data_IF_767625119168
#
_entry.id   IF_767625119168
#
_cell.length_a   1.000
_cell.length_b   1.000
_cell.length_c   1.000
_cell.angle_alpha   90.00
_cell.angle_beta   90.00
_cell.angle_gamma   90.00
#
_symmetry.space_group_name_H-M   'P 1'
#
loop_
_entity.id
_entity.type
_entity.pdbx_description
1 polymer ?
#
# COMPACT_ATOMS: atom_id res chain seq x y z
N UNK A 1 65.88 -29.20 53.55
CA UNK A 1 65.57 -29.36 51.78
C UNK A 1 64.69 -28.60 51.41
N UNK A 2 64.95 -27.37 50.65
CA UNK A 2 64.61 -27.25 49.63
C UNK A 2 63.15 -27.03 48.60
N UNK A 3 62.23 -26.48 49.53
CA UNK A 3 60.64 -25.93 48.89
C UNK A 3 61.04 -25.01 48.86
N UNK A 4 61.66 -24.03 47.40
CA UNK A 4 61.75 -22.77 47.17
C UNK A 4 62.60 -22.82 45.41
N UNK A 5 61.00 -23.67 44.68
CA UNK A 5 61.40 -23.51 43.83
C UNK A 5 60.41 -23.60 43.24
N UNK A 6 58.98 -23.15 43.50
CA UNK A 6 57.93 -22.80 43.11
C UNK A 6 56.80 -21.48 42.93
N UNK A 7 57.49 -20.01 43.16
CA UNK A 7 57.24 -18.91 43.29
C UNK A 7 57.05 -18.51 41.76
N UNK A 8 57.49 -18.69 40.73
CA UNK A 8 58.01 -18.47 39.87
C UNK A 8 56.93 -18.31 38.22
N UNK A 9 56.58 -16.82 38.43
CA UNK A 9 55.83 -16.64 37.06
C UNK A 9 53.95 -17.27 37.11
N UNK A 10 53.62 -16.38 38.05
CA UNK A 10 52.22 -16.03 37.18
C UNK A 10 51.64 -14.93 37.24
N UNK A 11 52.37 -14.31 37.11
CA UNK A 11 52.00 -12.79 36.29
C UNK A 11 53.12 -12.12 35.82
N UNK A 12 53.20 -11.30 34.40
CA UNK A 12 53.83 -10.32 34.31
C UNK A 12 54.53 -9.51 35.38
N UNK A 13 54.05 -9.24 36.33
CA UNK A 13 54.47 -8.53 37.27
C UNK A 13 55.66 -8.76 37.82
N UNK A 14 56.60 -9.51 37.82
CA UNK A 14 57.91 -10.15 38.26
C UNK A 14 59.08 -9.86 37.47
N UNK A 15 58.98 -9.51 36.35
CA UNK A 15 59.98 -9.11 35.64
C UNK A 15 60.76 -8.01 35.74
N UNK A 16 59.72 -7.19 36.22
CA UNK A 16 60.17 -5.41 36.85
C UNK A 16 61.14 -5.50 38.06
N UNK A 17 61.07 -6.50 39.29
CA UNK A 17 61.83 -6.74 40.20
C UNK A 17 63.10 -7.17 40.10
N UNK A 18 63.41 -7.75 38.59
CA UNK A 18 64.94 -8.15 38.67
C UNK A 18 65.61 -7.31 38.18
N UNK A 19 65.22 -5.87 37.72
CA UNK A 19 66.22 -5.06 37.34
C UNK A 19 66.30 -4.07 37.98
N UNK A 20 65.81 -3.80 39.08
CA UNK A 20 65.74 -2.80 40.37
C UNK A 20 67.31 -2.54 41.12
N UNK A 21 67.94 -4.17 40.83
CA UNK A 21 69.76 -4.05 41.30
C UNK A 21 70.84 -3.56 40.39
N UNK A 22 70.25 -2.70 39.46
CA UNK A 22 71.16 -2.23 38.19
C UNK A 22 70.70 -0.70 38.41
N UNK A 23 70.22 -0.18 39.58
CA UNK A 23 70.05 1.54 39.67
C UNK A 23 69.38 2.13 38.18
N UNK A 24 68.60 1.32 36.83
CA UNK A 24 67.99 2.09 36.23
C UNK A 24 66.46 1.93 37.03
N UNK A 25 65.73 3.42 37.18
CA UNK A 25 64.25 3.50 36.84
C UNK A 25 63.89 3.76 35.82
N UNK A 26 62.96 2.50 35.49
CA UNK A 26 62.58 2.95 34.40
C UNK A 26 61.35 3.46 34.81
N UNK A 27 61.22 5.02 34.56
CA UNK A 27 59.77 5.30 34.46
C UNK A 27 58.43 5.19 33.63
N UNK A 28 58.00 4.18 33.94
CA UNK A 28 56.60 3.26 32.93
C UNK A 28 56.53 2.15 33.44
N UNK A 29 54.91 1.67 34.47
CA UNK A 29 54.24 0.63 34.32
C UNK A 29 53.95 0.17 33.35
N UNK A 30 54.13 -0.16 32.30
CA UNK A 30 53.61 -0.75 31.61
C UNK A 30 53.37 -2.11 31.94
N UNK A 31 51.86 -1.53 32.40
CA UNK A 31 50.86 -3.11 32.28
C UNK A 31 50.53 -3.66 31.16
N UNK A 32 50.84 -4.50 31.32
CA UNK A 32 50.67 -5.62 29.99
C UNK A 32 49.07 -6.22 31.08
N UNK A 33 48.18 -5.97 30.38
CA UNK A 33 47.20 -6.08 30.45
C UNK A 33 46.71 -7.65 29.99
N UNK A 34 46.27 -8.17 30.70
CA UNK A 34 46.28 -9.98 30.23
C UNK A 34 44.67 -10.22 29.31
N UNK A 35 45.92 -10.79 27.93
CA UNK A 35 45.02 -10.53 27.07
C UNK A 35 44.41 -12.24 27.02
N UNK A 36 43.10 -12.63 27.25
CA UNK A 36 42.66 -13.73 27.20
C UNK A 36 42.27 -13.94 25.70
N UNK A 37 42.46 -13.25 24.59
CA UNK A 37 41.88 -13.77 23.26
C UNK A 37 43.20 -14.18 22.82
N UNK A 38 43.17 -15.38 21.71
CA UNK A 38 44.39 -15.63 20.68
C UNK A 38 43.51 -15.44 19.39
N UNK A 39 44.31 -14.45 18.25
CA UNK A 39 43.95 -14.56 17.12
C UNK A 39 45.23 -15.05 16.52
N UNK A 40 45.01 -16.01 15.42
CA UNK A 40 46.15 -16.57 14.49
C UNK A 40 45.84 -15.55 13.40
N UNK A 41 46.70 -14.45 13.36
CA UNK A 41 46.74 -13.52 11.93
C UNK A 41 47.18 -14.53 10.61
N UNK A 42 47.54 -15.43 10.38
CA UNK A 42 48.86 -16.08 9.45
C UNK A 42 49.18 -15.23 8.87
N UNK A 43 49.99 -14.04 9.66
CA UNK A 43 51.54 -13.35 9.32
C UNK A 43 52.87 -13.81 9.41
N UNK A 44 53.48 -13.68 9.07
CA UNK A 44 55.02 -13.96 9.21
C UNK A 44 55.43 -12.54 9.55
N UNK A 45 55.92 -13.02 11.05
CA UNK A 45 56.80 -11.99 11.48
C UNK A 45 56.91 -10.96 11.60
N UNK A 46 56.54 -9.89 12.99
CA UNK A 46 57.03 -8.36 12.98
C UNK A 46 56.30 -7.61 12.03
N UNK A 47 55.07 -7.97 11.47
CA UNK A 47 54.22 -7.11 10.85
C UNK A 47 53.75 -6.00 11.23
N UNK A 48 54.15 -4.41 10.86
CA UNK A 48 53.18 -3.29 11.36
C UNK A 48 51.66 -2.96 11.35
N UNK A 49 51.36 -4.14 10.86
CA UNK A 49 50.13 -3.95 10.26
C UNK A 49 49.11 -3.63 11.57
N UNK A 50 47.99 -2.58 11.92
CA UNK A 50 47.36 -2.28 12.77
C UNK A 50 47.02 -3.68 13.68
N UNK A 51 46.78 -3.13 14.84
CA UNK A 51 46.23 -4.11 16.16
C UNK A 51 46.97 -5.69 16.38
N UNK A 52 48.63 -5.57 15.67
CA UNK A 52 49.54 -6.22 15.78
C UNK A 52 50.31 -6.10 17.21
N UNK A 53 50.14 -5.30 17.61
CA UNK A 53 50.80 -4.86 18.96
C UNK A 53 49.40 -4.64 20.47
N UNK A 54 48.18 -4.91 19.79
CA UNK A 54 47.09 -4.39 20.58
C UNK A 54 46.59 -3.43 20.91
N UNK A 55 47.12 -2.41 19.68
CA UNK A 55 46.74 -1.08 19.93
C UNK A 55 45.57 -0.89 19.42
N UNK A 56 44.64 -1.70 18.54
CA UNK A 56 43.42 -1.50 18.04
C UNK A 56 42.13 -0.66 18.80
N UNK A 57 42.69 -1.69 20.36
CA UNK A 57 41.19 -1.32 21.16
C UNK A 57 41.85 -0.15 22.39
N UNK A 58 41.22 0.86 21.84
CA UNK A 58 42.12 2.22 22.61
C UNK A 58 41.07 3.30 23.52
N UNK A 59 39.64 2.65 22.95
CA UNK A 59 38.98 3.45 24.06
C UNK A 59 38.50 2.48 25.43
N UNK A 60 37.84 3.16 26.39
CA UNK A 60 38.17 2.76 27.59
C UNK A 60 36.92 1.36 27.65
N UNK A 61 37.06 0.30 28.04
CA UNK A 61 35.79 -1.04 27.98
C UNK A 61 36.16 -1.49 26.45
N UNK A 62 37.02 -1.21 25.62
CA UNK A 62 36.63 -1.18 24.23
C UNK A 62 37.12 -2.76 23.64
N UNK A 63 36.94 -3.42 22.60
CA UNK A 63 37.67 -4.90 22.00
C UNK A 63 37.52 -4.56 20.75
N UNK A 64 39.01 -4.95 20.25
CA UNK A 64 39.09 -4.77 18.85
C UNK A 64 39.90 -6.54 18.39
N UNK A 65 39.33 -7.34 17.36
CA UNK A 65 39.70 -8.76 17.65
C UNK A 65 40.07 -8.56 15.81
N UNK A 66 41.48 -9.38 15.11
CA UNK A 66 41.85 -8.89 13.68
C UNK A 66 42.65 -7.73 13.64
N UNK A 67 42.94 -8.48 12.07
CA UNK A 67 44.02 -7.50 11.80
C UNK A 67 43.15 -5.88 11.40
N UNK A 68 44.43 -5.01 11.46
CA UNK A 68 43.41 -3.36 11.21
C UNK A 68 42.42 -2.99 12.08
N UNK A 69 41.56 -4.34 13.38
CA UNK A 69 40.61 -4.33 13.69
C UNK A 69 40.59 -2.39 14.41
N UNK A 70 39.66 -1.90 14.83
CA UNK A 70 39.53 -0.74 15.68
C UNK A 70 38.53 -0.23 16.33
N UNK A 71 38.97 -0.39 17.20
CA UNK A 71 37.78 0.23 18.69
C UNK A 71 38.18 1.44 19.37
N UNK A 72 37.53 2.49 18.85
CA UNK A 72 38.22 3.27 19.56
C UNK A 72 37.98 4.52 20.19
N UNK A 73 36.22 4.08 20.92
CA UNK A 73 35.63 4.67 21.87
C UNK A 73 34.98 3.81 22.85
N UNK A 74 34.21 4.13 24.06
CA UNK A 74 34.38 3.76 25.40
C UNK A 74 33.46 2.29 24.96
N UNK A 75 33.39 1.45 25.54
CA UNK A 75 32.31 0.37 24.86
C UNK A 75 31.88 -0.21 23.17
N UNK A 76 33.21 0.20 22.09
CA UNK A 76 33.07 0.07 21.21
C UNK A 76 34.00 -1.42 21.45
N UNK A 77 33.16 -2.11 19.65
CA UNK A 77 33.68 -3.89 19.90
C UNK A 77 33.86 -3.49 18.46
N UNK A 78 34.85 -4.56 17.94
CA UNK A 78 35.04 -4.39 16.65
C UNK A 78 35.74 -5.75 16.74
N UNK A 79 34.81 -6.47 15.70
CA UNK A 79 35.66 -8.09 15.48
C UNK A 79 35.87 -8.46 13.57
N UNK A 80 37.20 -8.60 13.47
CA UNK A 80 36.90 -9.02 12.15
C UNK A 80 38.62 -8.25 11.21
N UNK A 81 38.85 -8.43 10.25
CA UNK A 81 39.75 -7.85 9.83
C UNK A 81 39.33 -6.53 8.99
N UNK A 82 40.21 -5.11 9.33
CA UNK A 82 39.85 -3.82 8.69
C UNK A 82 38.51 -3.37 9.16
N UNK A 83 37.77 -4.43 10.07
CA UNK A 83 36.54 -3.12 11.12
C UNK A 83 36.83 -2.05 12.13
N UNK A 84 35.93 -1.60 11.86
CA UNK A 84 35.88 -0.31 12.53
C UNK A 84 34.86 -0.05 13.51
N UNK A 85 34.96 0.30 14.50
CA UNK A 85 33.91 0.80 15.51
C UNK A 85 34.45 2.09 16.29
N UNK A 86 33.66 3.10 15.74
CA UNK A 86 34.74 4.61 16.13
C UNK A 86 33.76 5.41 17.03
N UNK A 87 32.82 4.79 17.51
CA UNK A 87 32.33 6.07 18.36
C UNK A 87 31.28 4.87 19.89
N UNK A 88 31.24 5.75 20.85
CA UNK A 88 30.47 5.25 22.03
C UNK A 88 29.57 3.89 21.87
N UNK A 89 29.82 2.77 22.47
CA UNK A 89 29.02 1.98 22.59
C UNK A 89 28.76 0.67 21.24
N UNK A 90 30.30 1.63 20.15
CA UNK A 90 29.64 1.49 18.69
C UNK A 90 29.87 -0.39 18.99
N UNK A 91 29.30 -0.79 17.40
CA UNK A 91 29.34 -2.90 17.57
C UNK A 91 30.03 -2.71 15.55
N UNK A 92 31.17 -3.51 15.84
CA UNK A 92 31.12 -3.75 14.17
C UNK A 92 31.79 -5.49 14.48
N UNK A 93 31.12 -6.14 13.40
CA UNK A 93 31.77 -7.41 13.43
C UNK A 93 31.54 -7.77 11.90
N UNK A 94 32.50 -8.33 11.45
CA UNK A 94 33.01 -8.54 9.76
C UNK A 94 34.18 -7.73 9.17
N UNK A 95 34.66 -8.16 8.00
CA UNK A 95 36.07 -7.68 7.17
C UNK A 95 35.31 -6.42 6.70
N UNK A 96 35.58 -5.78 6.74
CA UNK A 96 35.64 -4.17 6.28
C UNK A 96 33.99 -3.43 6.52
N UNK A 97 33.77 -4.10 7.91
CA UNK A 97 32.43 -3.39 8.74
C UNK A 97 32.71 -1.94 9.04
N UNK A 98 31.74 -1.53 9.65
CA UNK A 98 32.15 0.01 9.79
C UNK A 98 31.07 0.25 10.59
N UNK A 99 30.91 0.81 12.18
CA UNK A 99 29.90 1.34 12.77
C UNK A 99 30.76 2.47 13.59
N UNK A 100 29.64 3.84 12.83
CA UNK A 100 30.43 5.28 13.36
C UNK A 100 29.47 6.06 14.17
N UNK A 101 28.40 5.55 13.90
CA UNK A 101 27.20 6.38 14.73
C UNK A 101 27.54 6.01 16.60
N UNK A 102 26.95 6.79 17.40
CA UNK A 102 26.73 6.26 18.62
C UNK A 102 25.85 5.08 19.21
N UNK A 103 26.00 3.74 19.62
CA UNK A 103 25.32 3.17 19.78
C UNK A 103 24.85 2.51 18.53
N UNK A 104 25.68 2.59 17.52
CA UNK A 104 25.36 1.73 15.79
C UNK A 104 26.05 0.29 16.38
N UNK A 105 25.47 -0.25 15.17
CA UNK A 105 25.70 -1.86 14.86
C UNK A 105 25.61 -2.21 13.88
N UNK A 106 26.75 -2.47 13.13
CA UNK A 106 26.75 -3.07 11.90
C UNK A 106 28.05 -4.62 12.01
N UNK A 107 26.93 -5.58 11.53
CA UNK A 107 27.43 -6.67 11.38
C UNK A 107 27.59 -7.14 9.87
N UNK A 108 28.54 -7.95 9.42
CA UNK A 108 28.28 -8.56 7.76
C UNK A 108 29.50 -8.08 7.33
N UNK A 109 30.27 -8.05 6.38
CA UNK A 109 31.25 -8.13 5.34
C UNK A 109 30.31 -6.77 4.93
N UNK A 110 31.52 -5.82 4.58
CA UNK A 110 31.51 -4.47 3.93
C UNK A 110 30.18 -3.49 4.77
N UNK A 111 29.74 -4.16 5.81
CA UNK A 111 28.57 -3.23 6.61
C UNK A 111 28.54 -1.91 6.92
N UNK A 112 27.56 -0.79 6.86
CA UNK A 112 28.25 0.08 7.63
C UNK A 112 26.82 0.69 8.00
N UNK A 113 27.03 0.99 9.53
CA UNK A 113 25.78 2.04 10.55
C UNK A 113 26.84 3.16 10.94
N UNK A 114 26.16 4.13 9.86
CA UNK A 114 27.14 5.33 9.99
C UNK A 114 26.01 6.05 11.29
N UNK A 115 24.52 6.69 11.39
CA UNK A 115 24.13 7.33 12.21
C UNK A 115 24.18 6.73 13.46
N UNK A 116 23.73 8.07 14.32
CA UNK A 116 22.86 7.35 15.70
C UNK A 116 22.23 6.18 16.16
N UNK A 117 22.54 5.17 16.73
CA UNK A 117 21.42 4.00 17.32
C UNK A 117 20.65 2.77 15.65
N UNK A 118 21.93 3.30 14.94
CA UNK A 118 22.10 2.46 13.03
C UNK A 118 22.00 1.50 13.59
N UNK A 119 21.33 0.64 12.84
CA UNK A 119 21.70 -1.21 12.52
C UNK A 119 22.05 -1.64 11.54
N UNK A 120 22.93 -1.99 11.11
CA UNK A 120 23.09 -2.70 9.79
C UNK A 120 23.53 -4.10 9.92
N UNK A 121 22.73 -5.13 9.43
CA UNK A 121 23.16 -6.93 9.52
C UNK A 121 23.15 -7.30 7.84
N UNK A 122 24.41 -7.51 7.65
CA UNK A 122 24.23 -8.11 6.47
C UNK A 122 25.33 -7.71 5.46
N UNK A 123 25.66 -8.59 4.82
CA UNK A 123 26.92 -7.94 3.52
C UNK A 123 26.27 -6.60 2.48
N UNK A 124 27.38 -5.72 2.71
CA UNK A 124 27.11 -4.83 2.13
C UNK A 124 25.48 -3.57 2.99
N UNK A 125 25.00 -4.26 3.87
CA UNK A 125 23.80 -3.47 4.29
C UNK A 125 24.19 -2.08 4.95
N UNK A 126 23.30 -0.99 4.78
CA UNK A 126 23.61 0.43 4.98
C UNK A 126 22.07 0.99 5.94
N UNK A 127 22.69 1.53 6.99
CA UNK A 127 22.15 1.91 7.76
C UNK A 127 22.18 3.51 8.17
N UNK A 128 21.99 4.30 7.79
CA UNK A 128 22.51 5.86 7.63
C UNK A 128 21.49 6.82 8.34
N UNK A 129 20.36 6.58 8.51
CA UNK A 129 19.33 7.19 9.43
C UNK A 129 19.51 7.19 10.99
N UNK A 130 18.77 8.37 11.19
CA UNK A 130 19.07 8.04 12.76
C UNK A 130 18.15 7.17 13.26
N UNK A 131 18.31 6.43 14.44
CA UNK A 131 17.98 5.45 14.78
C UNK A 131 16.99 3.71 13.24
N UNK A 132 18.22 3.73 12.47
CA UNK A 132 17.62 3.07 11.14
C UNK A 132 18.05 1.63 11.09
N UNK A 133 16.94 0.98 10.53
CA UNK A 133 17.21 -0.74 10.60
C UNK A 133 17.81 -1.23 9.29
N UNK A 134 18.75 -1.51 9.09
CA UNK A 134 18.73 -2.24 7.44
C UNK A 134 19.31 -3.77 7.88
N UNK A 135 18.15 -4.82 7.47
CA UNK A 135 19.05 -6.10 7.41
C UNK A 135 18.48 -7.05 6.42
N UNK A 136 19.47 -7.65 5.54
CA UNK A 136 20.09 -8.14 4.57
C UNK A 136 20.93 -7.65 3.38
N UNK A 137 21.09 -8.40 2.65
CA UNK A 137 22.30 -8.18 1.72
C UNK A 137 21.87 -6.84 1.00
N UNK A 138 22.68 -6.20 0.97
CA UNK A 138 22.73 -4.90 0.28
C UNK A 138 21.47 -3.94 0.73
N UNK A 139 20.63 -4.06 1.79
CA UNK A 139 19.86 -3.18 2.54
C UNK A 139 20.60 -1.67 2.65
N UNK A 140 18.97 -1.02 2.31
CA UNK A 140 19.56 0.75 2.56
C UNK A 140 18.33 1.15 3.91
N UNK A 141 18.78 1.99 4.41
CA UNK A 141 17.76 2.44 5.53
C UNK A 141 18.53 4.00 5.70
N UNK A 142 18.21 5.14 5.11
CA UNK A 142 18.41 6.03 4.79
C UNK A 142 17.62 7.29 5.48
N UNK A 143 16.54 6.85 5.87
CA UNK A 143 15.16 7.56 6.50
C UNK A 143 15.56 7.70 7.75
N UNK A 144 15.48 8.23 9.09
CA UNK A 144 15.27 8.82 10.14
C UNK A 144 14.73 7.56 10.45
N UNK A 145 14.57 6.58 11.67
CA UNK A 145 13.75 5.47 11.81
C UNK A 145 13.42 4.60 10.93
N UNK A 146 14.04 4.82 10.00
CA UNK A 146 13.36 3.64 8.51
C UNK A 146 13.76 2.65 8.54
N UNK A 147 13.18 1.56 8.51
CA UNK A 147 13.30 -0.22 8.53
C UNK A 147 13.49 -0.84 7.46
N UNK A 148 14.28 -1.34 6.62
CA UNK A 148 14.74 -1.90 5.28
C UNK A 148 14.90 -3.68 5.89
N UNK A 149 13.99 -4.23 5.30
CA UNK A 149 14.63 -5.89 5.56
C UNK A 149 14.16 -6.64 4.69
N UNK A 150 15.39 -6.95 3.88
CA UNK A 150 15.50 -7.71 2.92
C UNK A 150 16.49 -7.81 2.27
N UNK A 151 16.38 -8.60 1.10
CA UNK A 151 17.88 -8.42 -0.30
C UNK A 151 17.29 -7.25 -0.68
N UNK A 152 18.44 -6.08 -0.82
CA UNK A 152 18.70 -5.27 -1.84
C UNK A 152 17.36 -4.24 -1.33
N UNK A 153 16.91 -4.28 -0.59
CA UNK A 153 15.53 -3.45 0.14
C UNK A 153 15.89 -1.63 0.28
N UNK A 154 15.33 -0.82 0.44
CA UNK A 154 15.68 0.52 0.34
C UNK A 154 14.20 1.56 1.18
N UNK A 155 14.61 1.68 2.13
CA UNK A 155 13.56 2.63 3.46
C UNK A 155 14.53 3.95 3.36
N UNK A 156 13.91 5.04 2.50
CA UNK A 156 14.82 6.37 2.11
C UNK A 156 13.95 7.33 2.67
N UNK A 157 12.35 6.90 2.99
CA UNK A 157 11.89 8.26 3.71
C UNK A 157 11.58 8.05 5.33
N UNK A 158 11.87 9.25 6.18
CA UNK A 158 11.49 9.33 7.42
C UNK A 158 10.23 8.19 8.12
N UNK A 159 10.56 7.48 8.51
CA UNK A 159 9.83 6.76 9.37
C UNK A 159 9.08 5.71 8.63
N UNK A 160 9.97 5.36 7.42
CA UNK A 160 9.41 4.48 6.51
C UNK A 160 9.87 2.66 6.51
N UNK A 161 8.91 1.96 5.93
CA UNK A 161 9.22 0.44 6.03
C UNK A 161 9.13 -0.11 4.85
N UNK A 162 9.98 -0.99 4.32
CA UNK A 162 10.56 -1.69 3.44
C UNK A 162 10.38 -3.40 3.96
N UNK A 163 9.75 -4.07 3.27
CA UNK A 163 9.84 -5.65 3.73
C UNK A 163 9.73 -6.34 2.50
N UNK A 164 11.05 -7.06 2.29
CA UNK A 164 10.78 -7.71 1.26
C UNK A 164 11.75 -7.36 0.42
N UNK A 165 12.09 -8.51 -0.72
CA UNK A 165 13.44 -8.45 -1.72
C UNK A 165 13.13 -7.34 -2.44
N UNK A 166 14.21 -6.33 -2.56
CA UNK A 166 13.74 -4.84 -3.24
C UNK A 166 12.56 -4.13 -3.25
N UNK A 167 11.87 -4.67 -2.38
CA UNK A 167 10.95 -3.44 -1.89
C UNK A 167 11.63 -2.27 -1.65
N UNK A 168 10.59 -1.18 -1.96
CA UNK A 168 11.40 0.30 -1.88
C UNK A 168 10.40 1.45 -1.32
N UNK A 169 11.04 1.69 0.04
CA UNK A 169 9.49 2.94 0.56
C UNK A 169 10.10 4.09 0.71
N UNK A 170 10.45 5.04 -0.43
CA UNK A 170 10.70 6.35 -0.29
C UNK A 170 9.55 7.61 0.23
N UNK A 171 8.91 7.25 0.38
CA UNK A 171 7.86 8.23 1.22
C UNK A 171 7.62 8.32 2.61
N UNK A 172 7.62 9.45 2.95
CA UNK A 172 7.38 9.83 4.60
C UNK A 172 6.54 9.10 5.06
N UNK A 173 6.60 8.22 6.21
CA UNK A 173 5.64 7.35 6.81
C UNK A 173 5.16 6.66 5.99
N UNK A 174 5.90 6.45 4.80
CA UNK A 174 5.12 4.49 3.85
C UNK A 174 5.61 3.49 4.28
N UNK A 175 4.76 2.91 3.69
CA UNK A 175 5.20 0.68 3.79
C UNK A 175 4.86 -0.03 2.48
N UNK A 176 6.23 -0.30 2.42
CA UNK A 176 6.28 -1.30 1.21
C UNK A 176 6.42 -2.29 1.77
N UNK A 177 5.37 -3.33 1.39
CA UNK A 177 5.82 -5.21 2.07
C UNK A 177 5.60 -5.72 0.95
N UNK A 178 6.42 -6.48 0.58
CA UNK A 178 6.37 -7.79 -0.59
C UNK A 178 7.37 -7.63 -1.41
N UNK A 179 7.62 -8.41 -2.44
CA UNK A 179 8.57 -8.58 -3.30
C UNK A 179 8.80 -7.30 -4.62
N UNK A 180 9.79 -6.02 -4.44
CA UNK A 180 9.27 -4.64 -5.29
C UNK A 180 8.68 -4.19 -4.75
N UNK A 181 7.66 -4.79 -3.77
CA UNK A 181 6.58 -3.33 -3.40
C UNK A 181 7.28 -1.94 -3.21
N UNK A 182 6.85 -1.49 -3.99
CA UNK A 182 6.97 0.48 -3.47
C UNK A 182 5.50 1.58 -3.45
N UNK A 183 6.31 2.16 -2.09
CA UNK A 183 5.80 2.74 -1.60
C UNK A 183 6.45 4.39 -1.67
N UNK A 184 5.89 4.75 -2.07
CA UNK A 184 6.29 6.67 -2.77
C UNK A 184 5.80 7.58 -2.66
N UNK A 185 4.41 7.19 -2.04
CA UNK A 185 3.56 8.50 -2.05
C UNK A 185 3.90 9.05 0.00
N UNK A 186 3.86 10.16 0.17
CA UNK A 186 3.18 10.77 1.44
C UNK A 186 2.39 9.82 1.99
N UNK A 187 2.73 8.80 3.35
CA UNK A 187 2.06 8.02 4.44
C UNK A 187 0.91 6.78 3.24
N UNK A 188 2.04 6.13 2.00
CA UNK A 188 1.59 5.62 1.30
C UNK A 188 1.33 3.90 1.76
N UNK A 189 0.99 3.24 1.32
CA UNK A 189 1.26 2.07 1.78
C UNK A 189 0.73 0.68 0.26
N UNK A 190 1.61 0.29 -0.02
CA UNK A 190 2.29 -0.76 -0.80
C UNK A 190 2.29 -2.05 0.23
N UNK A 191 1.23 -3.30 -0.04
CA UNK A 191 1.28 -4.85 0.06
C UNK A 191 0.89 -5.45 -1.12
N UNK A 192 2.42 -6.40 -1.38
CA UNK A 192 1.81 -7.17 -2.27
C UNK A 192 2.98 -7.03 -3.08
N UNK A 193 3.41 -8.79 -3.88
CA UNK A 193 4.45 -8.70 -4.94
C UNK A 193 4.21 -7.37 -6.23
N UNK A 194 5.37 -6.53 -6.56
CA UNK A 194 5.00 -5.47 -7.17
C UNK A 194 4.06 -4.52 -7.11
N UNK A 195 3.52 -4.01 -5.99
CA UNK A 195 2.13 -3.31 -5.75
C UNK A 195 3.22 -1.73 -5.53
N UNK A 196 2.24 -1.01 -6.25
CA UNK A 196 2.66 0.24 -6.04
C UNK A 196 1.60 1.30 -5.56
N UNK A 197 1.99 2.15 -4.20
CA UNK A 197 1.51 3.14 -4.18
C UNK A 197 2.29 4.60 -4.07
N UNK A 198 1.96 5.47 -5.03
CA UNK A 198 2.56 6.80 -5.49
C UNK A 198 1.46 7.94 -4.81
N UNK A 199 0.87 7.82 -5.07
CA UNK A 199 -0.34 8.85 -4.39
C UNK A 199 -0.22 9.24 -2.91
N UNK A 200 0.08 10.88 -2.78
CA UNK A 200 -0.76 11.16 -1.03
C UNK A 200 -1.70 9.95 -0.49
N UNK A 201 -0.89 9.37 0.43
CA UNK A 201 -1.97 8.65 1.43
C UNK A 201 -3.01 7.39 0.15
N UNK A 202 -1.87 7.28 -0.41
CA UNK A 202 -2.68 5.83 -1.38
C UNK A 202 -2.84 4.58 -0.97
N UNK A 203 -3.14 3.59 -0.63
CA UNK A 203 -3.31 2.64 -0.48
C UNK A 203 -3.76 1.04 -1.68
N UNK A 204 -2.14 0.82 -1.56
CA UNK A 204 -2.53 -0.43 -2.77
C UNK A 204 -2.14 -1.93 -1.99
N UNK A 205 -3.71 -2.79 -2.08
CA UNK A 205 -3.19 -4.34 -1.93
C UNK A 205 -3.25 -5.17 -2.45
N UNK A 206 -2.03 -6.00 -2.71
CA UNK A 206 -2.71 -7.13 -3.88
C UNK A 206 -1.37 -7.18 -4.85
N UNK A 207 -0.73 -8.30 -5.14
CA UNK A 207 0.04 -8.11 -6.50
C UNK A 207 -0.15 -7.55 -7.77
N UNK A 208 0.74 -6.25 -7.79
CA UNK A 208 1.11 -5.73 -9.04
C UNK A 208 -0.50 -4.53 -8.61
N UNK A 209 -1.19 -4.58 -7.66
CA UNK A 209 -1.82 -3.62 -7.55
C UNK A 209 -1.49 -1.93 -7.66
N UNK A 210 -1.93 -0.99 -7.92
CA UNK A 210 -1.87 0.45 -8.05
C UNK A 210 -2.35 1.84 -7.84
N UNK A 211 -2.07 1.96 -6.83
CA UNK A 211 -2.77 2.85 -6.20
C UNK A 211 -1.80 4.71 -6.74
N UNK A 212 -2.54 5.05 -7.61
CA UNK A 212 -1.33 6.63 -8.20
C UNK A 212 -2.59 7.86 -8.11
N UNK A 213 -3.60 7.75 -7.72
CA UNK A 213 -4.29 9.03 -7.34
C UNK A 213 -3.93 8.84 -5.98
N UNK A 214 -4.15 10.45 -6.04
CA UNK A 214 -3.86 10.91 -4.24
C UNK A 214 -5.03 10.29 -3.12
N UNK A 215 -4.91 9.74 -1.96
CA UNK A 215 -5.97 9.54 -1.26
C UNK A 215 -6.77 7.89 -2.15
N UNK A 216 -6.25 7.31 -3.22
CA UNK A 216 -6.72 6.50 -3.87
C UNK A 216 -6.46 5.05 -3.16
N UNK A 217 -7.37 3.80 -3.65
CA UNK A 217 -7.47 2.77 -2.86
C UNK A 217 -7.42 1.38 -4.13
N UNK A 218 -6.77 0.55 -4.03
CA UNK A 218 -6.89 -0.12 -4.78
C UNK A 218 -6.01 -1.59 -4.40
N UNK A 219 -7.16 -2.61 -4.50
CA UNK A 219 -7.50 -4.01 -3.48
C UNK A 219 -7.92 -4.92 -4.67
N UNK A 220 -6.88 -5.88 -4.63
CA UNK A 220 -6.91 -6.77 -5.76
C UNK A 220 -5.82 -6.91 -6.62
N UNK A 221 -5.92 -8.28 -7.12
CA UNK A 221 -4.63 -8.69 -8.38
C UNK A 221 -4.79 -7.84 -9.67
N UNK A 222 -3.67 -6.69 -10.19
CA UNK A 222 -3.70 -5.95 -10.93
C UNK A 222 -4.73 -4.80 -10.55
N UNK A 223 -4.98 -3.87 -9.45
CA UNK A 223 -6.11 -3.10 -9.78
C UNK A 223 -6.04 -2.19 -9.81
N UNK A 224 -6.08 -1.25 -10.19
CA UNK A 224 -5.47 0.26 -10.53
C UNK A 224 -6.85 1.21 -10.01
N UNK A 225 -6.55 2.28 -9.33
CA UNK A 225 -7.18 3.33 -9.41
C UNK A 225 -5.96 4.67 -9.15
N UNK A 226 -6.29 5.58 -10.20
CA UNK A 226 -5.71 6.88 -10.65
C UNK A 226 -6.35 7.61 -10.45
N UNK A 227 -7.34 7.75 -10.63
CA UNK A 227 -8.18 8.84 -9.78
C UNK A 227 -7.83 9.70 -8.52
N UNK A 228 -8.32 10.94 -8.02
CA UNK A 228 -8.12 11.19 -6.59
C UNK A 228 -9.16 10.83 -6.37
N UNK A 229 -8.84 10.00 -4.50
CA UNK A 229 -9.98 9.66 -4.01
C UNK A 229 -10.78 8.53 -4.63
N UNK A 230 -10.35 8.18 -5.63
CA UNK A 230 -10.59 6.76 -6.30
C UNK A 230 -10.56 5.45 -5.34
N UNK A 231 -11.05 4.51 -5.86
CA UNK A 231 -11.89 3.02 -4.68
C UNK A 231 -11.74 2.13 -6.16
N UNK A 232 -10.88 1.17 -6.23
CA UNK A 232 -10.51 -0.14 -7.21
C UNK A 232 -10.57 -0.83 -6.26
N UNK A 233 -11.90 -1.89 -6.38
CA UNK A 233 -11.89 -3.15 -5.85
C UNK A 233 -12.09 -4.61 -6.27
N UNK A 234 -11.26 -5.62 -6.35
CA UNK A 234 -11.47 -6.56 -7.64
C UNK A 234 -10.16 -6.95 -8.34
N UNK A 235 -10.07 -8.16 -8.73
CA UNK A 235 -9.22 -8.14 -9.77
C UNK A 235 -9.19 -7.43 -10.90
N UNK A 236 -7.96 -6.96 -10.91
CA UNK A 236 -8.09 -6.01 -12.83
C UNK A 236 -9.21 -4.87 -12.57
N UNK A 237 -9.75 -4.79 -11.15
CA UNK A 237 -10.78 -3.38 -11.74
C UNK A 237 -10.05 -2.20 -11.47
N UNK A 238 -10.93 -1.12 -12.30
CA UNK A 238 -10.00 0.05 -12.61
C UNK A 238 -10.86 1.24 -12.12
N UNK A 239 -10.36 2.14 -11.57
CA UNK A 239 -11.04 3.46 -10.97
C UNK A 239 -9.66 4.93 -11.62
N UNK A 240 -10.51 5.66 -11.98
CA UNK A 240 -9.58 6.14 -12.87
C UNK A 240 -10.51 7.72 -12.73
N UNK A 241 -11.83 7.70 -12.78
CA UNK A 241 -12.12 8.88 -12.26
C UNK A 241 -12.21 9.17 -10.93
N UNK A 242 -12.44 10.81 -10.32
CA UNK A 242 -11.93 11.25 -9.14
C UNK A 242 -13.21 10.49 -8.28
N UNK A 243 -13.22 10.11 -7.37
CA UNK A 243 -13.92 9.96 -6.11
C UNK A 243 -15.02 8.62 -6.98
N UNK A 244 -14.43 8.45 -7.71
CA UNK A 244 -15.16 6.71 -8.40
C UNK A 244 -15.22 5.62 -7.92
N UNK A 245 -15.79 4.55 -8.05
CA UNK A 245 -15.23 3.46 -7.24
C UNK A 245 -16.11 2.35 -8.43
N UNK A 246 -15.26 1.50 -8.31
CA UNK A 246 -14.76 0.25 -9.57
C UNK A 246 -15.04 -1.00 -8.17
N UNK A 247 -16.01 -1.86 -8.70
CA UNK A 247 -16.52 -2.46 -7.46
C UNK A 247 -16.80 -3.88 -8.19
N UNK A 248 -16.03 -5.11 -7.83
CA UNK A 248 -15.47 -6.55 -8.37
C UNK A 248 -14.49 -6.33 -9.26
N UNK A 249 -14.81 -7.76 -9.91
CA UNK A 249 -13.44 -7.88 -10.94
C UNK A 249 -14.17 -7.35 -12.36
N UNK A 250 -12.89 -7.20 -12.92
CA UNK A 250 -13.02 -6.08 -14.35
C UNK A 250 -13.82 -5.13 -14.29
N UNK A 251 -14.07 -4.39 -13.08
CA UNK A 251 -15.56 -3.51 -12.99
C UNK A 251 -14.73 -2.51 -13.35
N UNK A 252 -14.72 -1.18 -14.17
CA UNK A 252 -14.52 -0.39 -14.74
C UNK A 252 -15.47 1.49 -14.15
N UNK A 253 -14.65 2.52 -13.82
CA UNK A 253 -15.44 3.81 -14.06
C UNK A 253 -15.32 4.47 -15.26
N UNK A 254 -16.76 5.40 -15.57
CA UNK A 254 -16.58 6.43 -16.37
C UNK A 254 -17.14 7.56 -15.78
N UNK A 255 -17.00 8.65 -16.26
CA UNK A 255 -16.71 9.92 -16.08
C UNK A 255 -18.14 10.33 -16.14
N UNK A 256 -18.67 10.69 -14.72
CA UNK A 256 -20.36 10.86 -14.33
C UNK A 256 -20.96 11.62 -15.66
N UNK A 257 -21.88 10.88 -15.84
CA UNK A 257 -23.23 11.78 -16.50
C UNK A 257 -24.12 12.30 -15.45
N UNK A 258 -24.58 13.86 -15.78
CA UNK A 258 -25.84 13.94 -15.67
C UNK A 258 -26.83 13.96 -16.47
N UNK A 259 -28.11 13.40 -16.14
CA UNK A 259 -29.39 13.73 -16.42
C UNK A 259 -30.70 14.32 -16.29
N UNK A 260 -31.33 15.55 -17.06
CA UNK A 260 -31.77 16.32 -16.06
C UNK A 260 -33.39 15.79 -17.11
N UNK A 261 -33.42 15.04 -17.94
CA UNK A 261 -34.93 15.06 -18.74
C UNK A 261 -34.36 13.42 -19.82
N UNK A 262 -35.68 12.80 -19.93
CA UNK A 262 -35.40 11.53 -21.17
C UNK A 262 -36.45 11.73 -21.75
N UNK A 263 -36.65 11.49 -22.73
CA UNK A 263 -37.35 11.62 -24.12
C UNK A 263 -37.70 10.24 -24.25
N UNK A 264 -39.35 9.48 -24.26
CA UNK A 264 -39.35 7.91 -24.47
C UNK A 264 -40.70 8.12 -25.00
N UNK A 265 -40.66 7.24 -26.31
CA UNK A 265 -42.07 7.50 -27.25
C UNK A 265 -42.18 9.10 -27.60
N UNK A 266 -41.53 9.81 -27.67
CA UNK A 266 -42.23 11.37 -28.22
C UNK A 266 -42.49 12.09 -26.67
N UNK A 267 -42.48 11.01 -25.10
CA UNK A 267 -43.19 11.70 -24.02
C UNK A 267 -41.79 12.51 -23.51
N UNK A 268 -41.42 14.05 -23.07
CA UNK A 268 -40.37 14.10 -22.38
C UNK A 268 -40.91 13.99 -20.95
N UNK A 269 -40.08 12.89 -19.87
CA UNK A 269 -39.86 13.32 -18.53
C UNK A 269 -38.41 14.12 -18.10
N UNK A 270 -39.22 15.07 -16.87
CA UNK A 270 -38.62 15.65 -16.38
C UNK A 270 -38.48 16.04 -15.11
N UNK A 271 -37.43 16.79 -14.31
CA UNK A 271 -37.72 16.97 -12.85
C UNK A 271 -36.98 16.66 -12.18
N UNK A 272 -36.21 15.45 -12.44
CA UNK A 272 -35.64 14.62 -12.16
C UNK A 272 -34.53 15.06 -11.11
N UNK A 273 -34.30 14.04 -10.10
CA UNK A 273 -33.48 14.56 -8.85
C UNK A 273 -31.84 14.13 -8.93
N UNK A 274 -30.75 14.67 -8.45
CA UNK A 274 -29.42 14.13 -8.29
C UNK A 274 -29.14 14.56 -9.69
N UNK A 275 -29.36 15.51 -10.75
CA UNK A 275 -29.19 15.68 -11.95
C UNK A 275 -27.53 16.00 -12.33
N UNK A 276 -26.50 16.10 -11.18
CA UNK A 276 -25.24 16.36 -11.35
C UNK A 276 -24.31 15.58 -10.19
N UNK A 277 -24.64 14.65 -10.68
CA UNK A 277 -23.80 13.34 -10.00
C UNK A 277 -22.16 13.65 -9.79
N UNK A 278 -21.48 13.94 -9.15
CA UNK A 278 -19.82 13.91 -8.44
C UNK A 278 -18.77 12.95 -9.35
N UNK A 279 -19.82 11.65 -8.96
CA UNK A 279 -18.87 10.58 -9.26
C UNK A 279 -19.74 9.23 -9.75
N UNK A 280 -18.78 8.08 -9.99
CA UNK A 280 -19.50 6.79 -10.28
C UNK A 280 -19.47 6.11 -9.65
N UNK A 281 -20.23 5.18 -9.50
CA UNK A 281 -20.02 3.58 -8.97
C UNK A 281 -20.32 2.93 -9.74
N UNK A 282 -19.29 1.64 -10.29
CA UNK A 282 -19.45 0.80 -11.12
C UNK A 282 -18.86 -0.36 -11.16
N UNK A 283 -20.18 -1.34 -11.05
CA UNK A 283 -20.14 -2.55 -10.90
C UNK A 283 -19.57 -3.64 -11.72
N UNK A 284 -19.35 -3.28 -12.76
CA UNK A 284 -19.57 -4.10 -13.83
C UNK A 284 -17.97 -3.10 -15.42
N UNK A 285 -18.35 -3.81 -16.24
CA UNK A 285 -17.59 -2.94 -17.25
C UNK A 285 -19.29 -3.42 -18.55
N UNK A 286 -18.87 -2.62 -19.85
CA UNK A 286 -19.77 -2.37 -20.96
C UNK A 286 -19.58 -4.44 -21.06
N UNK A 287 -20.84 -4.40 -21.51
CA UNK A 287 -20.93 -6.17 -22.09
C UNK A 287 -20.71 -7.23 -20.50
N UNK A 288 -20.38 -6.70 -19.46
CA UNK A 288 -20.29 -7.85 -18.13
C UNK A 288 -20.63 -6.95 -17.02
N UNK A 289 -21.59 -6.85 -17.48
CA UNK A 289 -22.62 -6.06 -16.25
C UNK A 289 -23.35 -6.98 -14.80
N UNK A 290 -23.65 -6.30 -14.25
CA UNK A 290 -23.62 -7.09 -12.59
C UNK A 290 -25.38 -6.80 -12.05
N UNK A 291 -25.81 -7.86 -11.50
CA UNK A 291 -27.18 -7.23 -11.02
C UNK A 291 -26.88 -7.16 -9.69
N UNK A 292 -27.53 -5.94 -8.99
CA UNK A 292 -27.46 -5.37 -7.80
C UNK A 292 -28.71 -6.44 -6.64
N UNK A 293 -28.31 -6.97 -6.08
CA UNK A 293 -29.43 -7.84 -5.23
C UNK A 293 -29.35 -7.22 -3.74
N UNK A 294 -30.76 -7.38 -2.87
CA UNK A 294 -31.04 -7.63 -1.73
C UNK A 294 -30.91 -6.29 -1.32
N UNK A 295 -31.40 -5.09 -2.68
CA UNK A 295 -31.69 -3.68 -2.16
C UNK A 295 -33.09 -3.51 -1.87
N UNK A 296 -33.15 -2.84 -0.58
CA UNK A 296 -34.46 -2.71 -0.12
C UNK A 296 -35.21 -1.84 -1.05
N UNK A 297 -36.68 -1.58 -1.07
CA UNK A 297 -37.35 -0.20 -1.42
C UNK A 297 -36.71 1.34 -1.15
N UNK A 298 -36.85 1.81 -2.36
CA UNK A 298 -36.52 3.31 -2.09
C UNK A 298 -37.61 3.93 -1.71
N UNK A 299 -37.60 5.45 -1.01
CA UNK A 299 -38.31 6.22 -1.14
C UNK A 299 -39.18 7.00 -2.38
N UNK A 300 -40.37 6.54 -2.38
CA UNK A 300 -41.01 7.36 -3.97
C UNK A 300 -41.37 8.73 -3.49
N UNK A 301 -40.38 9.78 -3.63
CA UNK A 301 -40.81 11.17 -3.78
C UNK A 301 -40.20 11.96 -4.55
N UNK A 302 -40.28 13.36 -4.94
CA UNK A 302 -39.63 13.61 -6.23
C UNK A 302 -38.47 14.38 -5.99
N UNK A 303 -37.49 14.63 -4.76
CA UNK A 303 -36.99 14.75 -4.26
C UNK A 303 -35.77 13.51 -3.88
N UNK A 304 -36.70 12.15 -3.98
CA UNK A 304 -35.56 10.89 -4.12
C UNK A 304 -34.52 10.47 -4.95
N UNK A 305 -33.06 10.14 -4.91
CA UNK A 305 -32.40 9.59 -5.04
C UNK A 305 -32.12 8.36 -4.96
N UNK A 306 -32.89 7.64 -3.84
CA UNK A 306 -32.91 6.69 -3.78
C UNK A 306 -32.70 5.16 -4.56
N UNK A 307 -32.22 4.25 -5.01
CA UNK A 307 -32.53 3.06 -5.53
C UNK A 307 -34.06 2.22 -5.45
N UNK A 308 -34.67 2.31 -7.05
CA UNK A 308 -35.79 1.34 -6.66
C UNK A 308 -35.18 -0.43 -7.35
N UNK A 309 -36.20 -0.68 -6.57
CA UNK A 309 -35.78 -2.76 -6.28
C UNK A 309 -37.25 -3.01 -7.54
N UNK A 310 -37.11 -4.25 -7.74
CA UNK A 310 -37.95 -4.85 -8.89
C UNK A 310 -39.58 -5.16 -7.85
N UNK A 311 -39.73 -5.08 -7.01
CA UNK A 311 -41.46 -4.70 -6.36
C UNK A 311 -41.67 -3.75 -6.77
N UNK A 312 -41.12 -2.76 -6.64
CA UNK A 312 -41.78 -1.17 -6.79
C UNK A 312 -42.24 -1.17 -8.20
N UNK A 313 -41.28 -1.64 -9.19
CA UNK A 313 -41.53 -1.99 -10.42
C UNK A 313 -42.48 -2.45 -11.03
N UNK A 314 -42.94 -3.76 -10.26
CA UNK A 314 -43.72 -4.56 -10.68
C UNK A 314 -45.30 -3.64 -9.93
N UNK A 315 -45.22 -3.21 -8.76
CA UNK A 315 -46.44 -2.62 -8.78
C UNK A 315 -47.18 -1.70 -9.91
N UNK A 316 -45.97 -0.28 -10.43
CA UNK A 316 -46.64 -0.07 -11.35
C UNK A 316 -46.71 -0.74 -12.94
N UNK A 317 -46.40 -1.47 -13.06
CA UNK A 317 -46.79 -2.57 -14.35
C UNK A 317 -47.85 -3.42 -14.14
N UNK A 318 -48.04 -3.40 -13.10
CA UNK A 318 -49.72 -4.73 -12.64
C UNK A 318 -50.05 -3.28 -12.94
N UNK A 319 -50.54 -1.97 -12.60
CA UNK A 319 -51.28 -0.72 -12.63
C UNK A 319 -51.68 -0.42 -14.11
N UNK A 320 -50.46 -0.08 -14.48
CA UNK A 320 -50.37 -0.17 -16.55
C UNK A 320 -51.29 -1.20 -17.15
N UNK A 321 -50.92 -2.38 -16.96
CA UNK A 321 -51.93 -3.53 -17.01
C UNK A 321 -53.44 -3.42 -16.89
N UNK A 322 -53.71 -3.10 -15.65
CA UNK A 322 -55.24 -2.48 -15.34
C UNK A 322 -55.55 -1.50 -16.58
N UNK A 323 -54.67 -0.34 -16.41
CA UNK A 323 -55.10 0.60 -17.02
C UNK A 323 -55.50 0.35 -18.90
N UNK A 324 -54.65 -0.44 -19.40
CA UNK A 324 -54.49 -1.16 -20.57
C UNK A 324 -55.96 -1.93 -20.40
N UNK A 325 -56.54 -2.79 -19.93
CA UNK A 325 -57.24 -3.35 -20.05
C UNK A 325 -58.49 -2.44 -20.06
N UNK A 326 -58.84 -1.60 -19.14
CA UNK A 326 -59.97 -0.72 -18.64
C UNK A 326 -59.88 -0.23 -20.21
N UNK A 327 -59.03 0.26 -20.93
CA UNK A 327 -59.06 1.35 -22.04
C UNK A 327 -59.35 0.44 -23.08
N UNK A 328 -59.35 -1.01 -23.72
CA UNK A 328 -59.54 -2.02 -24.14
C UNK A 328 -60.79 -2.48 -24.27
N UNK A 329 -61.37 -2.49 -22.91
CA UNK A 329 -62.91 -2.19 -22.32
C UNK A 329 -63.81 -1.37 -22.80
N UNK A 330 -63.15 0.03 -22.68
CA UNK A 330 -64.13 0.87 -23.44
C UNK A 330 -64.16 1.26 -24.95
N UNK A 331 -62.83 0.70 -25.62
CA UNK A 331 -62.75 1.41 -27.04
C UNK A 331 -63.52 -0.18 -27.56
N UNK A 332 -63.52 -1.19 -27.22
CA UNK A 332 -64.79 -2.00 -27.17
C UNK A 332 -66.39 -2.02 -27.33
N UNK A 333 -66.45 -0.56 -26.46
CA UNK A 333 -67.86 -0.33 -25.55
C UNK A 333 -68.16 0.84 -26.72
N UNK A 334 -67.28 1.82 -27.05
CA UNK A 334 -67.28 2.77 -28.28
C UNK A 334 -67.52 2.22 -29.78
N UNK A 335 -66.96 1.08 -30.09
CA UNK A 335 -66.97 0.29 -31.41
C UNK A 335 -68.62 -0.46 -31.17
N UNK A 336 -68.69 -0.66 -29.97
CA UNK A 336 -70.76 -1.32 -29.57
C UNK A 336 -71.92 0.06 -30.30
N UNK A 337 -71.25 1.18 -29.45
CA UNK A 337 -71.99 2.29 -29.85
C UNK A 337 -71.71 2.88 -31.16
N UNK A 338 -70.45 3.14 -31.71
CA UNK A 338 -71.02 2.98 -33.59
C UNK A 338 -71.43 2.10 -34.29
N UNK A 339 -71.90 0.88 -33.64
CA UNK A 339 -72.76 0.12 -34.63
C UNK A 339 -73.95 0.64 -34.30
N UNK A 340 -74.31 0.75 -32.96
CA UNK A 340 -76.01 1.03 -33.12
C UNK A 340 -75.92 2.20 -33.32
N UNK A 341 -75.14 3.17 -33.18
CA UNK A 341 -75.44 4.58 -33.91
C UNK A 341 -75.98 4.54 -35.61
N UNK A 342 -74.66 3.29 -36.20
CA UNK A 342 -74.89 3.09 -37.77
C UNK A 342 -76.28 2.85 -37.69
N UNK A 343 -76.73 1.66 -36.92
CA UNK A 343 -78.23 1.16 -36.74
C UNK A 343 -79.14 2.50 -36.87
N UNK A 344 -79.29 2.49 -35.97
CA UNK A 344 -80.00 3.80 -35.90
C UNK A 344 -80.40 4.68 -36.80
N UNK A 345 -79.28 5.13 -37.55
CA UNK A 345 -79.57 6.09 -38.97
C UNK A 345 -80.02 5.30 -39.79
N UNK A 346 -79.28 4.07 -39.84
CA UNK A 346 -80.37 3.20 -41.33
C UNK A 346 -81.54 2.92 -41.01
N UNK A 347 -81.93 2.90 -39.83
CA UNK A 347 -83.74 3.01 -39.63
C UNK A 347 -84.17 3.83 -39.68
N UNK A 348 -83.73 5.45 -39.31
CA UNK A 348 -84.13 6.43 -39.71
C UNK A 348 -84.43 6.60 -40.86
N UNK A 349 -83.19 6.18 -41.92
CA UNK A 349 -83.19 6.79 -43.00
C UNK A 349 -84.37 5.90 -44.03
N UNK A 350 -84.83 4.40 -43.65
CA UNK A 350 -85.71 3.41 -44.03
C UNK A 350 -86.92 4.19 -43.70
N UNK A 351 -87.27 4.45 -42.15
CA UNK A 351 -88.38 5.41 -41.65
C UNK A 351 -88.65 6.71 -42.84
N UNK A 352 -88.14 7.51 -42.77
CA UNK A 352 -88.02 8.59 -43.55
C UNK A 352 -88.61 8.22 -45.42
N UNK A 353 -87.94 6.91 -45.33
CA UNK A 353 -88.28 7.08 -47.44
C UNK A 353 -89.56 6.41 -47.16
N UNK A 354 -89.94 5.10 -46.23
CA UNK A 354 -91.63 4.78 -45.90
C UNK A 354 -92.18 6.25 -45.53
N UNK A 355 -91.74 7.12 -45.26
CA UNK A 355 -92.96 7.98 -44.65
C UNK A 355 -93.11 9.23 -45.97
N UNK A 356 -91.89 9.16 -46.84
CA UNK A 356 -92.03 10.10 -48.09
C UNK A 356 -92.63 8.90 -49.15
N UNK A 357 -92.81 8.02 -49.09
CA UNK A 357 -93.30 7.12 -50.16
C UNK A 357 -95.05 6.55 -49.63
N UNK A 358 -95.32 6.74 -48.99
CA UNK A 358 -96.98 7.10 -48.18
C UNK A 358 -97.55 8.37 -48.68
N UNK A 359 -96.49 9.83 -48.50
CA UNK A 359 -96.80 11.13 -48.99
C UNK A 359 -96.69 11.10 -50.31
N UNK A 360 -96.12 10.39 -51.13
CA UNK A 360 -96.34 10.49 -52.19
C UNK A 360 -97.45 9.57 -53.42
N UNK A 361 -98.21 8.66 -52.16
CA UNK A 361 -99.37 7.57 -52.30
C UNK A 361 -100.78 8.60 -52.25
N UNK A 362 -100.76 9.40 -51.21
CA UNK A 362 -102.14 10.38 -50.82
C UNK A 362 -101.92 11.36 -51.63
N UNK A 363 -101.18 11.84 -52.48
CA UNK A 363 -101.50 13.03 -53.39
C UNK A 363 -102.81 13.06 -54.30
N UNK A 364 -103.91 13.53 -54.10
CA UNK A 364 -104.98 13.16 -54.82
C UNK A 364 -105.05 13.85 -56.40
N UNK A 365 -105.60 13.28 -57.31
CA UNK A 365 -105.46 14.18 -58.52
C UNK A 365 -105.97 15.45 -58.62
#
# INVERSE_FOLDING_TARGET
MNHKKQAVLKSGKNVVASLLTAGVVLAGTAYAADHYISINDGAVAADSRGNYKNDGATGRNSTAIGVDASAKNQGATAIGAATSATNNAAISIGTYSNASGVSSTAIGQGTLASANAATAIGRQANASGNGSTAIGSASKASGSAATAFGSGTSAAGTNSTALGQGAQSSGVYSSAVGTKANASGLGSSAFGSGSVASGKYASAYGAGSNASGDASVAVGLQSKASGKGAVAIGRNAVASDEYSVALGANSTTSAPVGTTNATVGGVNYGGFAGTAPVATVSVGSRGSERTITNVAAGRITSDSTDAINGSQLYSVATQVGNNTNAINQLNNRHANLDKRLDDVEDDLRAGIAGATAIGFLQRPN
#
